data_IF_497208429322
#
_entry.id   IF_497208429322
#
_cell.length_a   1.000
_cell.length_b   1.000
_cell.length_c   1.000
_cell.angle_alpha   90.00
_cell.angle_beta   90.00
_cell.angle_gamma   90.00
#
_symmetry.space_group_name_H-M   'P 1'
#
loop_
_entity.id
_entity.type
_entity.pdbx_description
1 polymer ?
#
# COMPACT_ATOMS: atom_id res chain seq x y z
N UNK A 1 -11.74 -2.24 -5.95
CA UNK A 1 -12.26 -3.51 -4.59
C UNK A 1 -13.27 -3.47 -4.13
N UNK A 2 -14.15 -4.74 -4.14
CA UNK A 2 -15.39 -4.45 -3.73
C UNK A 2 -15.25 -5.82 -2.35
N UNK A 3 -15.92 -5.27 -1.30
CA UNK A 3 -15.97 -6.07 -0.27
C UNK A 3 -16.87 -7.69 -0.50
N UNK A 4 -16.36 -8.24 0.46
CA UNK A 4 -16.75 -9.93 -0.20
C UNK A 4 -16.23 -10.58 1.05
N UNK A 5 -17.54 -11.06 1.84
CA UNK A 5 -17.51 -12.29 2.85
C UNK A 5 -16.10 -13.20 2.86
N UNK A 6 -15.72 -13.52 1.62
CA UNK A 6 -15.37 -14.80 1.40
C UNK A 6 -13.80 -14.27 0.46
N UNK A 7 -13.91 -12.82 0.90
CA UNK A 7 -12.93 -12.58 -0.15
C UNK A 7 -11.44 -12.41 0.73
N UNK A 8 -10.42 -12.03 0.66
CA UNK A 8 -9.06 -11.87 1.28
C UNK A 8 -8.93 -10.88 1.59
N UNK A 9 -7.96 -10.16 2.85
CA UNK A 9 -7.49 -8.93 3.10
C UNK A 9 -6.79 -8.25 1.93
N UNK A 10 -7.21 -7.14 1.65
CA UNK A 10 -6.38 -6.60 0.74
C UNK A 10 -5.83 -5.08 1.26
N UNK A 11 -4.30 -4.46 0.98
CA UNK A 11 -4.05 -3.45 1.27
C UNK A 11 -3.85 -2.64 -0.16
N UNK A 12 -4.29 -1.27 0.03
CA UNK A 12 -4.16 -0.56 -1.18
C UNK A 12 -3.30 0.41 -0.86
N UNK A 13 -1.97 0.82 -1.67
CA UNK A 13 -0.75 1.58 -0.85
C UNK A 13 -0.65 2.67 -1.99
N UNK A 14 -0.30 3.62 -1.56
CA UNK A 14 0.53 4.55 -2.47
C UNK A 14 1.90 4.64 -2.07
N UNK A 15 2.67 4.38 -3.68
CA UNK A 15 4.15 4.75 -3.49
C UNK A 15 4.60 5.67 -4.18
N UNK A 16 5.34 6.64 -3.51
CA UNK A 16 6.34 7.45 -4.54
C UNK A 16 7.50 7.93 -4.19
N UNK A 17 8.80 7.89 -5.12
CA UNK A 17 9.66 8.19 -4.90
C UNK A 17 10.53 8.84 -5.96
N UNK A 18 12.07 8.10 -6.78
CA UNK A 18 12.36 8.71 -8.43
C UNK A 18 11.50 8.34 -8.99
N UNK A 19 10.38 7.47 -8.80
CA UNK A 19 9.52 6.92 -10.05
C UNK A 19 7.68 7.98 -9.57
N UNK A 20 7.55 7.76 -10.76
CA UNK A 20 5.72 8.67 -10.35
C UNK A 20 5.52 7.62 -9.48
N UNK A 21 4.64 8.93 -8.84
CA UNK A 21 4.08 8.09 -7.52
C UNK A 21 2.49 7.04 -8.31
N UNK A 22 2.92 6.25 -7.97
CA UNK A 22 1.52 4.84 -8.49
C UNK A 22 1.07 4.21 -7.21
N UNK A 23 0.00 3.83 -7.42
CA UNK A 23 -1.15 2.65 -6.52
C UNK A 23 -0.99 1.29 -6.48
N UNK A 24 -0.29 0.86 -5.89
CA UNK A 24 -0.31 -0.43 -5.31
C UNK A 24 -1.36 -1.05 -4.96
N UNK A 25 -1.43 -2.34 -4.94
CA UNK A 25 -2.55 -3.59 -4.44
C UNK A 25 -1.70 -4.51 -3.86
N UNK A 26 -1.83 -4.98 -2.63
CA UNK A 26 -1.30 -6.22 -2.28
C UNK A 26 -3.08 -7.18 -1.45
N UNK A 27 -2.61 -8.53 -1.88
CA UNK A 27 -3.81 -9.30 -1.93
C UNK A 27 -2.83 -10.53 -0.37
N UNK A 28 -3.50 -10.72 0.60
CA UNK A 28 -3.05 -11.36 2.02
C UNK A 28 -2.57 -12.63 0.48
N UNK A 29 -0.96 -12.76 1.14
CA UNK A 29 -0.45 -13.87 0.86
C UNK A 29 0.29 -13.59 -0.69
N UNK A 30 0.18 -12.40 -1.30
CA UNK A 30 1.04 -12.12 -2.28
C UNK A 30 2.29 -10.99 -1.66
N UNK A 31 3.41 -11.41 -2.91
CA UNK A 31 4.64 -10.07 -2.78
C UNK A 31 4.20 -9.57 -4.20
N UNK A 32 4.90 -8.47 -3.99
CA UNK A 32 5.33 -7.93 -5.33
C UNK A 32 6.41 -6.65 -5.52
N UNK A 33 7.08 -6.62 -6.30
CA UNK A 33 8.31 -5.58 -6.62
C UNK A 33 7.80 -4.00 -7.13
N UNK A 34 8.76 -3.22 -6.30
CA UNK A 34 8.12 -2.03 -6.81
C UNK A 34 9.09 -0.85 -6.50
N UNK A 35 10.34 -0.53 -7.21
CA UNK A 35 11.43 0.29 -7.38
C UNK A 35 12.30 -0.51 -6.86
N UNK A 36 12.33 -1.58 -6.72
CA UNK A 36 14.01 -2.37 -6.62
C UNK A 36 13.59 -2.61 -5.30
N UNK A 37 12.83 -2.94 -4.42
CA UNK A 37 11.74 -3.17 -3.16
C UNK A 37 10.95 -4.28 -3.14
N UNK A 38 10.97 -5.11 -2.33
CA UNK A 38 9.89 -6.43 -2.31
C UNK A 38 9.12 -5.96 -1.41
N UNK A 39 7.19 -5.90 -1.13
CA UNK A 39 6.57 -5.18 -0.48
C UNK A 39 6.17 -6.86 -0.18
N UNK A 40 5.88 -7.43 0.81
CA UNK A 40 5.00 -8.76 0.95
C UNK A 40 3.95 -8.65 1.93
N UNK A 41 2.29 -9.00 1.46
CA UNK A 41 1.69 -9.20 2.83
C UNK A 41 1.33 -10.73 2.43
N UNK A 42 2.72 -11.80 2.82
CA UNK A 42 2.61 -13.19 2.98
C UNK A 42 3.02 -13.70 4.04
N UNK A 43 2.37 -14.48 4.51
CA UNK A 43 3.78 -15.87 5.37
C UNK A 43 4.35 -16.62 4.32
N UNK A 44 5.50 -16.81 5.03
CA UNK A 44 6.03 -17.05 6.19
C UNK A 44 6.99 -15.25 5.75
N UNK A 45 7.20 -14.76 7.07
CA UNK A 45 8.22 -13.21 7.13
C UNK A 45 9.21 -13.07 6.16
N UNK A 46 9.25 -12.30 5.16
CA UNK A 46 10.77 -12.45 4.20
C UNK A 46 11.14 -10.85 4.86
N UNK A 47 12.51 -11.47 5.51
CA UNK A 47 12.96 -10.43 6.80
C UNK A 47 13.43 -9.49 6.11
N UNK A 48 13.83 -9.62 4.43
CA UNK A 48 14.43 -8.45 3.18
C UNK A 48 13.36 -7.71 2.67
N UNK A 49 11.93 -8.06 2.86
CA UNK A 49 10.92 -6.83 2.47
C UNK A 49 10.26 -6.28 2.96
N UNK A 50 10.19 -4.97 2.66
CA UNK A 50 8.50 -3.78 3.70
C UNK A 50 7.56 -5.57 3.69
N UNK A 51 7.80 -5.74 5.19
CA UNK A 51 6.57 -7.06 5.03
C UNK A 51 5.30 -5.96 5.95
N UNK A 52 4.43 -6.21 5.22
CA UNK A 52 2.65 -6.07 6.04
C UNK A 52 2.33 -7.57 6.74
N UNK A 53 1.55 -7.15 7.76
CA UNK A 53 0.88 -8.38 8.36
C UNK A 53 -0.80 -8.09 8.76
N UNK A 54 -1.28 -8.58 8.99
CA UNK A 54 -2.93 -8.41 9.23
C UNK A 54 -3.29 -9.56 10.28
N UNK A 55 -3.32 -10.09 11.52
CA UNK A 55 -3.83 -10.47 12.61
C UNK A 55 -4.80 -9.31 13.62
N UNK A 56 -4.57 -10.62 14.88
CA UNK A 56 -5.37 -10.20 15.97
C UNK A 56 -5.03 -8.56 16.79
N UNK A 57 -3.32 -8.08 16.38
CA UNK A 57 -3.44 -6.47 16.24
C UNK A 57 -3.25 -5.93 15.70
N UNK A 58 -4.59 -6.08 14.52
CA UNK A 58 -5.00 -5.46 13.21
C UNK A 58 -3.26 -5.40 12.62
N UNK A 59 -3.49 -3.94 11.27
CA UNK A 59 -2.25 -3.99 10.49
C UNK A 59 -1.15 -3.39 10.59
N UNK A 60 -0.15 -4.14 10.40
CA UNK A 60 1.63 -3.85 11.70
C UNK A 60 2.53 -3.86 9.56
N UNK A 61 3.06 -2.93 10.12
CA UNK A 61 4.44 -3.14 9.03
C UNK A 61 5.71 -3.00 9.48
N UNK A 62 6.69 -3.61 8.80
CA UNK A 62 8.13 -4.05 9.11
C UNK A 62 8.94 -3.18 8.20
N UNK A 63 9.80 -2.87 8.18
CA UNK A 63 10.89 -2.68 7.48
C UNK A 63 12.11 -3.09 7.36
N UNK A 64 13.11 -3.61 7.15
CA UNK A 64 14.32 -4.63 6.96
C UNK A 64 15.56 -3.53 7.16
N UNK A 65 15.24 -2.64 7.32
CA UNK A 65 16.34 -1.41 7.68
C UNK A 65 15.36 -0.04 8.43
N UNK A 66 15.85 0.73 9.39
CA UNK A 66 15.34 2.00 9.85
C UNK A 66 14.45 2.76 9.01
N UNK A 67 13.75 3.22 9.21
CA UNK A 67 12.30 3.87 8.37
C UNK A 67 11.99 5.02 9.13
N UNK A 68 10.89 5.82 8.65
CA UNK A 68 10.37 7.08 9.43
C UNK A 68 8.87 7.15 9.31
N UNK A 69 8.02 7.41 9.98
CA UNK A 69 6.93 7.76 10.53
C UNK A 69 6.56 9.34 10.35
N UNK A 70 6.04 9.80 9.53
CA UNK A 70 5.52 10.84 9.74
C UNK A 70 3.83 11.24 9.14
N UNK A 71 3.07 12.52 10.19
CA UNK A 71 1.94 12.52 10.22
C UNK A 71 1.99 13.26 8.80
N UNK A 72 0.93 12.64 7.70
CA UNK A 72 0.48 13.80 6.58
C UNK A 72 -0.04 15.09 6.99
N UNK A 73 -0.27 15.44 8.21
CA UNK A 73 -0.89 16.98 8.08
C UNK A 73 0.13 17.98 8.91
N UNK A 74 1.33 16.91 9.09
CA UNK A 74 2.44 18.15 9.85
C UNK A 74 2.34 17.09 11.02
N UNK A 75 3.65 17.81 12.00
CA UNK A 75 3.53 17.26 13.20
C UNK A 75 5.08 16.33 13.60
N UNK A 76 5.53 15.48 14.68
CA UNK A 76 6.59 14.96 15.23
C UNK A 76 6.97 13.72 14.51
N UNK A 77 7.96 13.51 13.89
CA UNK A 77 8.34 12.66 13.00
C UNK A 77 9.16 11.51 13.99
N UNK A 78 8.35 10.04 13.85
CA UNK A 78 8.80 9.21 14.94
C UNK A 78 10.20 8.00 14.14
N UNK A 79 10.72 8.02 14.52
CA UNK A 79 11.72 6.92 14.02
C UNK A 79 11.40 5.32 14.02
N UNK A 80 11.88 4.49 13.38
CA UNK A 80 11.07 2.93 13.16
C UNK A 80 12.58 1.79 13.30
N UNK A 81 13.08 1.14 14.09
CA UNK A 81 13.79 0.52 14.32
C UNK A 81 13.56 -1.26 13.70
N UNK A 82 14.75 -0.81 12.72
CA UNK A 82 15.21 -2.37 12.22
C UNK A 82 14.21 -3.27 12.28
N UNK A 83 13.25 -4.21 11.83
CA UNK A 83 12.69 -5.53 12.35
C UNK A 83 11.65 -5.19 13.32
N UNK A 84 11.68 -4.01 14.02
CA UNK A 84 10.42 -4.01 14.84
C UNK A 84 9.13 -3.50 13.66
N UNK A 85 7.86 -4.36 14.66
CA UNK A 85 6.60 -3.98 14.20
C UNK A 85 6.06 -3.16 14.84
N UNK A 86 5.66 -2.03 13.50
CA UNK A 86 5.05 -0.72 13.64
C UNK A 86 3.48 -1.07 13.59
N UNK A 87 2.34 -0.20 14.01
CA UNK A 87 1.15 -0.27 13.50
C UNK A 87 1.04 0.76 11.91
N UNK A 88 0.34 -0.07 11.08
CA UNK A 88 0.14 0.22 9.61
C UNK A 88 -1.31 1.38 9.68
N UNK A 89 -1.03 2.29 9.72
CA UNK A 89 -2.14 3.18 9.88
C UNK A 89 -2.21 4.99 8.52
N UNK A 90 -3.29 4.86 8.21
CA UNK A 90 -3.67 5.38 7.16
C UNK A 90 -3.38 7.09 7.92
N UNK A 91 -3.32 7.87 6.70
CA UNK A 91 -2.57 9.73 7.25
C UNK A 91 -1.43 9.76 7.61
N UNK A 92 -0.45 8.67 7.48
CA UNK A 92 0.94 8.49 7.61
C UNK A 92 1.36 7.92 6.68
N UNK A 93 2.67 9.30 6.66
CA UNK A 93 3.70 8.72 5.84
C UNK A 93 5.33 7.64 6.01
N UNK A 94 5.31 6.52 5.70
CA UNK A 94 6.07 5.61 5.51
C UNK A 94 7.57 6.01 4.90
N UNK A 95 8.61 6.83 5.26
CA UNK A 95 9.89 7.16 4.83
C UNK A 95 10.78 5.93 4.77
N UNK A 96 11.35 5.13 4.07
CA UNK A 96 11.78 3.93 3.91
C UNK A 96 12.99 4.21 2.75
N UNK A 97 14.04 4.82 2.82
CA UNK A 97 15.32 5.19 2.12
C UNK A 97 14.62 6.40 0.76
N UNK A 98 14.17 6.43 0.17
CA UNK A 98 13.74 7.64 -1.07
C UNK A 98 12.55 7.40 -1.14
N UNK A 99 11.92 6.26 -0.69
CA UNK A 99 10.18 6.06 -1.16
C UNK A 99 9.57 6.42 -0.01
N UNK A 100 8.33 6.98 -0.34
CA UNK A 100 7.03 7.36 0.42
C UNK A 100 6.60 5.98 0.03
N UNK A 101 5.70 5.66 1.35
CA UNK A 101 4.83 4.82 1.64
C UNK A 101 3.66 5.51 2.20
N UNK A 102 2.42 5.55 1.85
CA UNK A 102 1.44 5.21 2.21
C UNK A 102 -0.38 4.50 2.40
N UNK A 103 -0.59 4.28 3.68
CA UNK A 103 -1.74 3.35 3.47
C UNK A 103 -2.94 3.84 2.98
N UNK A 104 -3.47 3.98 1.72
CA UNK A 104 -4.50 4.88 1.25
C UNK A 104 -5.58 4.01 1.66
N UNK A 105 -6.18 2.38 1.42
CA UNK A 105 -6.71 1.98 2.02
C UNK A 105 -6.60 0.24 2.55
N UNK A 106 -7.58 -0.45 3.48
CA UNK A 106 -7.43 -1.58 4.69
C UNK A 106 -8.63 -2.18 3.70
N UNK A 107 -8.98 -3.42 3.49
CA UNK A 107 -10.31 -3.95 3.78
C UNK A 107 -9.53 -5.72 3.85
N UNK A 108 -10.49 -5.86 5.28
CA UNK A 108 -10.26 -7.49 5.57
C UNK A 108 -10.96 -8.38 4.90
N UNK A 109 -11.98 -8.56 4.24
CA UNK A 109 -12.54 -9.52 3.23
C UNK A 109 -13.30 -8.41 2.40
N UNK A 110 -12.12 -8.68 1.01
CA UNK A 110 -12.33 -8.18 -0.56
C UNK A 110 -12.14 -8.90 -1.74
N UNK A 111 -12.42 -8.74 -2.91
CA UNK A 111 -12.07 -9.45 -4.22
C UNK A 111 -11.76 -8.25 -4.86
N UNK A 112 -10.85 -8.45 -5.71
CA UNK A 112 -10.17 -7.29 -7.16
C UNK A 112 -11.63 -7.54 -8.01
N UNK A 113 -12.35 -7.04 -8.43
CA UNK A 113 -13.21 -6.90 -9.24
C UNK A 113 -12.76 -6.07 -10.50
N UNK A 114 -12.72 -6.40 -12.03
CA UNK A 114 -12.20 -6.00 -13.05
C UNK A 114 -13.99 -5.07 -13.66
N UNK A 115 -13.83 -3.56 -13.70
CA UNK A 115 -14.97 -3.21 -14.15
C UNK A 115 -14.68 -2.59 -15.76
N UNK A 116 -15.46 -3.03 -16.69
CA UNK A 116 -15.81 -2.91 -18.22
C UNK A 116 -15.97 -1.23 -18.02
N UNK A 117 -14.96 -0.37 -18.54
CA UNK A 117 -15.30 1.11 -18.65
C UNK A 117 -16.90 0.87 -19.64
N UNK A 118 -17.82 1.83 -19.43
CA UNK A 118 -19.02 2.06 -19.80
C UNK A 118 -18.43 2.69 -21.36
N UNK A 119 -19.02 1.76 -22.80
CA UNK A 119 -18.76 2.50 -23.81
C UNK A 119 -19.14 4.23 -23.92
N UNK A 120 -20.01 4.69 -22.95
CA UNK A 120 -20.41 6.29 -23.06
C UNK A 120 -19.88 7.25 -23.09
N UNK A 121 -18.36 7.02 -22.73
CA UNK A 121 -17.81 8.52 -21.94
C UNK A 121 -16.84 8.82 -23.47
N UNK A 122 -17.03 8.42 -24.92
CA UNK A 122 -16.27 9.02 -25.73
C UNK A 122 -17.05 10.55 -26.43
N UNK A 123 -16.88 11.39 -25.81
CA UNK A 123 -17.04 12.36 -26.38
C UNK A 123 -16.04 12.88 -27.42
N UNK A 124 -16.48 12.58 -28.57
CA UNK A 124 -15.24 13.52 -29.18
C UNK A 124 -15.32 15.06 -29.59
N UNK A 125 -14.38 15.33 -28.95
CA UNK A 125 -14.35 17.36 -29.08
C UNK A 125 -14.60 17.40 -30.75
N UNK A 126 -15.85 18.43 -30.92
CA UNK A 126 -16.54 18.55 -32.48
C UNK A 126 -15.70 19.87 -32.33
N UNK A 127 -14.49 19.70 -33.15
CA UNK A 127 -14.15 21.15 -33.55
C UNK A 127 -14.91 21.76 -34.57
N UNK A 128 -15.71 22.76 -34.29
CA UNK A 128 -16.19 23.99 -34.87
C UNK A 128 -15.09 24.78 -35.09
N UNK A 129 -15.06 25.00 -36.41
CA UNK A 129 -14.15 25.76 -37.17
C UNK A 129 -15.14 26.87 -37.48
#
# INVERSE_FOLDING_TARGET
IVPDPEGKPIVSLIISGKEKRQQIFLTKGEHKIHGGLIFSFSEPVDKNAIFIYYGDSGLIIRFPENAQVSPMMGGETEDTEKGILFPFKKRKIYTYRDLQIVLLDFYDKAKIKWVPVPEDTYHPSINVL
#
